data_IF_803879613028
#
_entry.id   IF_803879613028
#
_cell.length_a   1.000
_cell.length_b   1.000
_cell.length_c   1.000
_cell.angle_alpha   90.00
_cell.angle_beta   90.00
_cell.angle_gamma   90.00
#
_symmetry.space_group_name_H-M   'P 1'
#
loop_
_entity.id
_entity.type
_entity.pdbx_description
1 polymer ?
#
# COMPACT_ATOMS: atom_id res chain seq x y z
N UNK A 1 19.46 -0.88 12.68
CA UNK A 1 17.84 -1.87 12.33
C UNK A 1 17.22 -0.23 11.21
N UNK A 2 16.62 -0.01 10.90
CA UNK A 2 15.89 1.11 10.18
C UNK A 2 14.83 0.60 10.88
N UNK A 3 13.84 2.24 11.09
CA UNK A 3 12.38 1.87 11.63
C UNK A 3 11.34 3.05 11.03
N UNK A 4 10.54 2.12 10.91
CA UNK A 4 9.17 3.30 10.21
C UNK A 4 7.70 2.99 11.32
N UNK A 5 7.48 4.34 10.63
CA UNK A 5 5.84 4.27 11.81
C UNK A 5 5.03 3.51 10.62
N UNK A 6 4.74 2.36 10.95
CA UNK A 6 3.53 1.68 10.02
C UNK A 6 1.89 1.82 10.48
N UNK A 7 1.45 2.59 9.54
CA UNK A 7 -0.03 2.68 9.31
C UNK A 7 -0.68 1.28 9.41
N UNK A 8 -1.50 1.06 10.66
CA UNK A 8 -2.56 -0.21 10.81
C UNK A 8 -3.47 0.23 9.36
N UNK A 9 -3.47 -0.24 8.29
CA UNK A 9 -4.45 -0.19 7.69
C UNK A 9 -6.21 -0.54 8.44
N UNK A 10 -7.26 -0.07 8.00
CA UNK A 10 -8.68 -0.54 8.71
C UNK A 10 -8.95 -1.99 7.77
N UNK A 11 -8.61 -2.15 7.07
CA UNK A 11 -8.35 -3.23 6.10
C UNK A 11 -7.47 -4.49 6.71
N UNK A 12 -6.46 -3.71 7.11
CA UNK A 12 -5.33 -5.42 7.87
C UNK A 12 -5.80 -5.55 9.29
N UNK A 13 -6.45 -4.36 10.17
CA UNK A 13 -6.94 -4.24 11.17
C UNK A 13 -8.52 -5.52 11.15
N UNK A 14 -9.23 -5.46 10.39
CA UNK A 14 -10.79 -5.65 10.39
C UNK A 14 -10.49 -7.66 9.65
N UNK A 15 -10.53 -6.89 7.96
CA UNK A 15 -10.72 -8.18 7.08
C UNK A 15 -9.31 -8.97 6.68
N UNK A 16 -8.08 -8.45 6.63
CA UNK A 16 -6.81 -8.98 6.27
C UNK A 16 -5.68 -9.10 7.34
N UNK A 17 -5.93 -9.57 8.57
CA UNK A 17 -5.54 -9.74 9.75
C UNK A 17 -4.37 -10.89 9.61
N UNK A 18 -4.49 -11.76 8.78
CA UNK A 18 -3.65 -12.41 8.42
C UNK A 18 -2.14 -11.53 7.53
N UNK A 19 -2.40 -10.89 6.44
CA UNK A 19 -1.69 -10.04 5.84
C UNK A 19 -1.05 -9.26 7.45
N UNK A 20 -1.37 -8.72 8.44
CA UNK A 20 -0.54 -7.94 9.04
C UNK A 20 -0.08 -8.74 10.00
N UNK A 21 -0.07 -9.74 10.77
CA UNK A 21 0.47 -10.84 11.28
C UNK A 21 1.37 -11.13 10.50
N UNK A 22 1.46 -11.81 8.89
CA UNK A 22 2.81 -11.96 8.57
C UNK A 22 3.50 -11.06 8.44
N UNK A 23 3.79 -10.13 8.67
CA UNK A 23 4.54 -8.89 8.54
C UNK A 23 5.32 -9.00 9.85
N UNK A 24 4.67 -9.09 11.15
CA UNK A 24 5.64 -10.01 12.10
C UNK A 24 6.60 -10.70 12.01
N UNK A 25 6.27 -11.49 11.05
CA UNK A 25 7.16 -12.67 11.01
C UNK A 25 8.21 -12.36 10.85
N UNK A 26 8.33 -11.64 9.53
CA UNK A 26 10.14 -11.87 8.83
C UNK A 26 10.35 -10.50 9.22
N UNK A 27 10.12 -9.46 9.68
CA UNK A 27 10.98 -8.08 9.99
C UNK A 27 12.05 -8.13 10.46
N UNK A 28 12.46 -9.29 11.77
CA UNK A 28 13.51 -9.24 12.42
C UNK A 28 14.79 -9.81 11.52
N UNK A 29 14.30 -10.96 10.43
CA UNK A 29 15.12 -11.46 9.57
C UNK A 29 15.31 -10.55 8.60
N UNK A 30 14.85 -9.23 8.43
CA UNK A 30 15.61 -8.37 7.68
C UNK A 30 15.54 -7.41 8.11
N UNK A 31 16.15 -7.04 9.13
CA UNK A 31 16.54 -5.92 10.04
C UNK A 31 16.05 -4.68 9.95
N UNK A 32 14.20 -4.36 10.30
CA UNK A 32 13.51 -3.71 9.86
C UNK A 32 13.05 -3.67 11.18
N UNK A 33 12.44 -2.72 11.70
CA UNK A 33 11.02 -2.34 12.74
C UNK A 33 10.00 -1.70 11.93
N UNK A 34 8.99 -2.07 12.17
CA UNK A 34 7.33 -1.54 11.58
C UNK A 34 7.22 -0.76 12.85
N UNK A 35 6.54 0.32 13.26
CA UNK A 35 6.19 0.64 14.57
C UNK A 35 4.81 1.01 14.44
N UNK A 36 4.07 0.28 14.85
CA UNK A 36 2.10 0.09 14.53
C UNK A 36 1.87 1.18 15.35
N UNK A 37 0.83 1.94 14.52
CA UNK A 37 0.56 3.51 14.77
C UNK A 37 -1.06 3.21 15.11
N UNK A 38 -1.20 2.06 16.52
CA UNK A 38 -2.73 1.86 17.06
C UNK A 38 -4.00 3.75 16.75
N UNK A 39 -3.19 4.70 17.13
CA UNK A 39 -4.12 5.60 17.12
C UNK A 39 -4.23 6.42 15.98
N UNK A 40 -3.74 5.89 14.55
CA UNK A 40 -4.37 6.06 13.36
C UNK A 40 -5.18 6.00 12.78
N UNK A 41 -5.91 6.74 12.59
CA UNK A 41 -7.41 7.12 11.59
C UNK A 41 -7.68 6.68 10.15
N UNK A 42 -8.42 5.53 9.71
CA UNK A 42 -8.86 5.73 8.47
C UNK A 42 -8.24 6.68 7.05
N UNK A 43 -7.98 6.20 6.38
CA UNK A 43 -7.78 7.35 5.29
C UNK A 43 -8.66 8.07 4.45
N UNK A 44 -9.81 7.55 4.39
CA UNK A 44 -11.17 7.66 3.73
C UNK A 44 -11.45 7.22 2.37
N UNK A 45 -10.82 6.03 2.16
CA UNK A 45 -10.91 4.83 1.16
C UNK A 45 -10.97 5.71 -0.62
N UNK A 46 -10.09 6.59 -0.48
CA UNK A 46 -10.47 7.47 -2.23
C UNK A 46 -11.67 8.55 -2.23
N UNK A 47 -12.51 7.76 -1.15
CA UNK A 47 -14.15 8.68 -1.26
C UNK A 47 -14.26 10.02 -0.84
N UNK A 48 -13.42 9.80 0.74
CA UNK A 48 -13.61 10.88 1.52
C UNK A 48 -13.62 12.99 0.79
N UNK A 49 -12.33 12.89 -0.06
CA UNK A 49 -11.65 13.97 -1.05
C UNK A 49 -12.70 14.27 -1.51
N UNK A 50 -13.68 13.42 -2.18
CA UNK A 50 -14.77 13.74 -3.21
C UNK A 50 -16.17 14.56 -2.30
N UNK A 51 -16.51 13.79 -1.05
CA UNK A 51 -17.32 14.21 -0.45
C UNK A 51 -16.85 15.98 0.61
N UNK A 52 -16.19 15.56 1.17
CA UNK A 52 -15.42 16.79 2.12
C UNK A 52 -13.64 16.86 2.16
N UNK A 53 -13.11 17.77 0.89
CA UNK A 53 -12.03 18.13 0.81
C UNK A 53 -10.83 18.46 2.02
N UNK A 54 -11.87 19.02 2.86
CA UNK A 54 -11.44 19.56 4.11
C UNK A 54 -10.88 18.42 5.24
N UNK A 55 -11.95 17.63 5.52
CA UNK A 55 -12.00 16.44 6.32
C UNK A 55 -10.66 15.46 5.76
N UNK A 56 -11.00 15.10 4.09
CA UNK A 56 -10.13 14.29 3.72
C UNK A 56 -8.11 15.19 4.04
N UNK A 57 -7.94 16.02 4.01
CA UNK A 57 -6.75 16.58 4.10
C UNK A 57 -6.61 16.81 5.78
N UNK A 58 -7.76 16.70 6.72
CA UNK A 58 -7.05 16.50 8.43
C UNK A 58 -6.98 15.49 8.67
N UNK A 59 -7.64 14.18 8.72
CA UNK A 59 -7.60 13.02 9.15
C UNK A 59 -6.45 12.49 8.01
N UNK A 60 -6.18 12.68 6.76
CA UNK A 60 -4.67 12.42 6.56
C UNK A 60 -3.47 13.12 6.98
N UNK A 61 -3.67 14.33 7.29
CA UNK A 61 -2.19 15.08 8.05
C UNK A 61 -2.04 14.81 9.05
N UNK A 62 -3.04 14.48 9.95
CA UNK A 62 -3.23 13.26 11.25
C UNK A 62 -2.34 12.32 11.66
N UNK A 63 -2.77 11.83 10.54
CA UNK A 63 -1.43 10.32 10.59
C UNK A 63 -0.20 10.40 10.25
N UNK A 64 -0.35 11.53 9.31
CA UNK A 64 1.23 11.81 8.94
C UNK A 64 1.74 12.74 10.01
N UNK A 65 1.20 13.28 10.84
CA UNK A 65 1.48 14.49 11.64
C UNK A 65 2.01 13.13 13.08
N UNK A 66 1.55 11.89 13.43
CA UNK A 66 2.07 10.99 14.37
C UNK A 66 3.05 10.37 13.81
N UNK A 67 3.53 10.13 12.78
CA UNK A 67 4.72 9.70 12.55
C UNK A 67 5.61 10.38 12.23
N UNK A 68 5.46 12.16 11.98
CA UNK A 68 6.09 12.91 12.28
C UNK A 68 7.07 13.29 13.77
N UNK A 69 6.05 13.18 14.60
CA UNK A 69 6.43 13.25 16.23
C UNK A 69 6.80 11.75 16.41
N UNK A 70 6.79 10.84 16.32
CA UNK A 70 7.68 9.68 16.37
C UNK A 70 9.43 9.68 15.72
N UNK A 71 9.28 10.94 14.76
CA UNK A 71 10.28 11.26 13.80
C UNK A 71 10.52 10.12 12.95
N UNK A 72 9.43 8.91 12.39
CA UNK A 72 10.11 8.41 11.36
C UNK A 72 8.88 8.40 10.17
N UNK A 73 9.18 7.60 9.00
CA UNK A 73 8.79 8.03 7.74
C UNK A 73 7.30 7.14 8.04
N UNK A 74 6.41 7.06 7.65
CA UNK A 74 4.80 7.07 7.27
C UNK A 74 5.09 5.68 6.43
N UNK A 75 4.76 4.36 6.65
CA UNK A 75 4.85 2.94 5.99
C UNK A 75 3.28 2.59 5.43
N UNK A 76 3.01 2.33 4.57
CA UNK A 76 1.41 1.59 4.53
C UNK A 76 1.70 0.22 3.86
N UNK A 77 1.15 -0.74 4.18
CA UNK A 77 0.82 -2.01 3.07
C UNK A 77 -0.51 -1.81 2.50
N UNK A 78 -0.84 -0.70 2.43
CA UNK A 78 -2.09 -0.81 1.15
C UNK A 78 -2.07 0.32 -0.33
N UNK A 79 -2.15 -0.09 -1.06
CA UNK A 79 -2.32 0.54 -2.36
C UNK A 79 -3.19 1.91 -2.24
N UNK A 80 -4.14 1.64 -1.51
CA UNK A 80 -5.31 2.69 -1.78
C UNK A 80 -4.68 3.73 -0.55
N UNK A 81 -4.40 3.26 0.51
CA UNK A 81 -3.75 4.06 1.80
C UNK A 81 -2.62 5.13 1.15
N UNK A 82 -1.65 4.47 0.50
CA UNK A 82 -0.78 5.26 -0.07
C UNK A 82 -1.19 6.15 -1.19
N UNK A 83 -2.18 5.66 -2.15
CA UNK A 83 -2.59 7.16 -3.05
C UNK A 83 -2.90 7.79 -2.36
N UNK A 84 -4.32 7.82 -1.55
CA UNK A 84 -5.06 8.55 -0.54
C UNK A 84 -3.78 9.66 0.13
N UNK A 85 -3.66 9.25 1.41
CA UNK A 85 -2.36 9.95 1.96
C UNK A 85 -1.21 10.66 1.18
N UNK A 86 -0.54 9.92 0.42
CA UNK A 86 0.30 10.90 -0.67
C UNK A 86 -0.60 12.26 -1.44
N UNK A 87 -1.72 11.50 -1.95
CA UNK A 87 -2.28 13.34 -1.97
C UNK A 87 -3.02 14.00 -1.19
N UNK A 88 -3.29 13.52 -0.18
CA UNK A 88 -3.49 14.98 0.72
C UNK A 88 -1.73 15.09 1.27
N UNK A 89 -1.09 14.85 1.53
CA UNK A 89 0.30 15.34 1.73
C UNK A 89 0.46 16.17 0.45
N UNK A 90 0.57 16.09 -0.33
CA UNK A 90 0.51 16.79 -2.06
C UNK A 90 0.15 18.19 -2.15
N UNK A 91 -1.22 17.90 -1.61
CA UNK A 91 -2.32 19.34 -1.29
C UNK A 91 -1.99 20.30 -0.35
N UNK A 92 -1.60 19.14 0.92
CA UNK A 92 -0.52 20.00 2.03
C UNK A 92 0.32 20.97 2.13
N UNK A 93 1.10 20.40 1.17
CA UNK A 93 2.74 21.12 0.96
C UNK A 93 2.49 22.05 -0.10
N UNK A 94 1.58 21.61 -1.18
CA UNK A 94 1.06 22.95 -2.18
C UNK A 94 0.23 24.10 -1.51
N UNK A 95 -0.51 24.13 -0.34
CA UNK A 95 -1.40 25.41 0.00
C UNK A 95 -1.15 25.46 1.35
N UNK A 96 -0.28 26.63 1.63
CA UNK A 96 0.38 26.79 2.95
C UNK A 96 -1.32 27.57 3.70
N UNK A 97 -2.31 27.69 3.30
CA UNK A 97 -3.35 28.37 3.94
C UNK A 97 -4.45 27.01 4.49
N UNK A 98 -4.01 26.14 3.68
CA UNK A 98 -4.76 24.84 4.30
C UNK A 98 -3.86 23.99 5.22
N UNK A 99 -2.65 24.20 4.71
CA UNK A 99 -2.08 23.36 6.14
C UNK A 99 -1.97 24.17 7.58
N UNK A 100 -2.02 25.58 7.53
CA UNK A 100 -2.48 26.30 8.72
C UNK A 100 -3.79 25.73 9.18
N UNK A 101 -5.12 25.81 8.48
CA UNK A 101 -6.02 25.85 9.03
C UNK A 101 -6.21 24.37 9.40
N UNK A 102 -5.22 22.93 8.97
CA UNK A 102 -5.29 21.66 9.57
C UNK A 102 -4.48 21.73 10.56
N UNK A 103 -3.15 22.53 11.15
CA UNK A 103 -2.75 22.44 12.00
C UNK A 103 -3.18 23.09 13.02
N UNK A 104 -4.03 24.57 12.75
CA UNK A 104 -4.73 24.90 13.90
C UNK A 104 -5.75 23.71 14.64
N UNK A 105 -6.50 23.03 13.77
CA UNK A 105 -7.07 21.59 14.42
C UNK A 105 -6.24 20.91 15.18
N UNK A 106 -5.21 20.04 14.35
CA UNK A 106 -4.62 19.32 15.42
C UNK A 106 -3.53 19.44 16.00
N UNK A 107 -3.63 21.15 16.58
CA UNK A 107 -2.72 21.64 18.04
C UNK A 107 -3.83 20.85 19.25
N UNK A 108 -4.94 20.85 19.00
CA UNK A 108 -5.84 20.43 19.90
C UNK A 108 -5.84 19.14 20.46
N UNK A 109 -5.03 18.31 19.91
CA UNK A 109 -4.21 16.68 19.45
C UNK A 109 -2.72 16.83 20.36
N UNK A 110 -2.46 17.44 20.29
CA UNK A 110 -0.66 17.85 20.93
C UNK A 110 -0.09 17.64 19.10
N UNK A 111 -0.90 17.72 18.05
CA UNK A 111 0.00 17.07 16.56
C UNK A 111 0.49 18.29 16.25
N UNK A 112 1.07 18.33 14.79
CA UNK A 112 1.29 19.10 14.03
C UNK A 112 2.14 18.50 12.81
N UNK A 113 1.13 19.01 11.55
CA UNK A 113 1.67 18.35 10.30
C UNK A 113 2.94 19.58 9.92
N UNK A 114 4.05 18.72 9.64
CA UNK A 114 5.78 19.69 8.74
C UNK A 114 5.71 19.22 7.49
N UNK A 115 4.85 18.61 7.25
CA UNK A 115 5.52 17.80 5.53
C UNK A 115 6.83 17.01 6.09
N UNK A 116 7.44 16.55 6.94
CA UNK A 116 8.98 16.15 7.11
C UNK A 116 8.66 14.51 6.97
N UNK A 117 7.57 13.83 7.13
CA UNK A 117 7.69 12.19 7.28
C UNK A 117 7.40 12.31 5.49
N UNK A 118 7.76 11.09 4.93
CA UNK A 118 7.75 10.66 3.76
C UNK A 118 6.48 9.42 3.88
N UNK A 119 5.76 9.56 2.94
CA UNK A 119 4.86 8.18 2.85
C UNK A 119 5.12 7.37 1.76
N UNK A 120 5.16 5.89 2.39
CA UNK A 120 5.98 4.95 1.31
C UNK A 120 4.96 3.96 1.28
N UNK A 121 5.06 2.71 0.36
CA UNK A 121 4.60 1.69 0.57
C UNK A 121 5.76 0.42 1.25
N UNK A 122 5.04 -0.53 1.68
CA UNK A 122 5.88 -1.31 2.28
C UNK A 122 6.67 -2.23 1.48
N UNK A 123 6.22 -2.36 -0.07
CA UNK A 123 6.68 -2.98 -1.28
C UNK A 123 8.40 -2.34 -1.63
N UNK A 124 8.23 -0.62 -1.49
CA UNK A 124 9.28 0.11 -1.94
C UNK A 124 10.29 0.04 -0.55
N UNK A 125 9.62 0.18 0.36
CA UNK A 125 10.66 0.03 1.16
C UNK A 125 11.49 -1.43 1.10
N UNK A 126 11.01 -2.68 1.04
CA UNK A 126 11.67 -3.76 0.72
C UNK A 126 12.65 -4.15 -0.33
N UNK A 127 12.24 -3.14 -1.46
CA UNK A 127 12.93 -2.83 -2.88
C UNK A 127 13.90 -2.16 -2.00
N UNK A 128 13.61 -0.90 -1.86
CA UNK A 128 14.68 0.40 -1.92
C UNK A 128 15.79 0.22 -0.89
N UNK A 129 15.26 -0.08 0.02
CA UNK A 129 15.95 0.27 1.26
C UNK A 129 16.56 -1.05 2.19
N UNK A 130 15.58 -2.27 1.87
CA UNK A 130 16.63 -3.41 2.41
C UNK A 130 17.45 -4.15 0.77
N UNK A 131 16.84 -3.98 -0.14
CA UNK A 131 17.28 -4.25 -1.72
C UNK A 131 16.82 -5.64 -1.91
N UNK A 132 16.93 -6.07 -3.01
CA UNK A 132 16.96 -7.96 -3.33
C UNK A 132 17.78 -8.44 -3.25
N UNK A 133 19.28 -8.30 -2.87
CA UNK A 133 19.89 -8.87 -2.77
C UNK A 133 20.13 -9.17 -0.87
N UNK A 134 19.51 -8.87 -0.29
CA UNK A 134 19.52 -8.60 1.14
C UNK A 134 18.48 -9.90 1.46
N UNK A 135 17.21 -9.45 0.91
CA UNK A 135 15.57 -9.95 0.84
C UNK A 135 16.32 -12.02 0.08
N UNK A 136 16.81 -11.87 -0.85
CA UNK A 136 17.47 -12.85 -1.49
C UNK A 136 18.41 -14.04 -0.53
N UNK A 137 19.00 -13.24 0.18
CA UNK A 137 20.07 -13.98 1.27
C UNK A 137 19.09 -14.45 2.44
N UNK A 138 18.32 -13.83 2.70
CA UNK A 138 17.52 -14.38 4.05
C UNK A 138 16.35 -15.30 3.70
N UNK A 139 15.75 -15.79 2.01
CA UNK A 139 15.45 -17.09 1.75
C UNK A 139 15.55 -18.25 2.27
N UNK A 140 14.51 -18.52 2.81
CA UNK A 140 15.25 -20.46 3.58
C UNK A 140 14.71 -21.44 2.89
N UNK A 141 13.35 -20.95 2.19
CA UNK A 141 12.77 -22.45 1.77
C UNK A 141 12.08 -21.17 0.45
N UNK A 142 12.87 -21.51 -1.23
CA UNK A 142 12.21 -20.55 -2.07
C UNK A 142 11.40 -21.41 -2.83
N UNK A 143 10.68 -19.87 -3.76
CA UNK A 143 8.77 -20.47 -4.24
C UNK A 143 9.66 -21.04 -5.79
N UNK A 144 10.42 -22.16 -6.31
CA UNK A 144 11.62 -22.21 -7.43
C UNK A 144 10.43 -23.20 -8.37
N UNK A 145 9.42 -23.81 -7.51
CA UNK A 145 8.70 -24.40 -8.17
C UNK A 145 7.24 -23.81 -8.30
N UNK A 146 7.03 -22.38 -8.09
CA UNK A 146 5.64 -21.62 -8.45
C UNK A 146 5.84 -20.72 -9.64
N UNK A 147 4.65 -20.63 -10.52
CA UNK A 147 4.43 -19.52 -11.49
C UNK A 147 3.30 -18.67 -10.89
N UNK A 148 3.86 -17.45 -10.05
CA UNK A 148 3.46 -16.68 -10.17
C UNK A 148 2.51 -15.41 -10.27
N UNK A 149 1.09 -15.37 -10.33
CA UNK A 149 0.71 -14.22 -10.81
C UNK A 149 0.64 -12.67 -9.86
N UNK A 150 1.46 -11.89 -10.89
CA UNK A 150 1.25 -10.44 -9.64
C UNK A 150 0.74 -9.78 -10.12
N UNK A 151 -0.46 -8.67 -8.98
CA UNK A 151 -1.42 -8.00 -9.16
C UNK A 151 -0.78 -7.13 -8.47
N UNK A 152 -0.63 -5.83 -9.32
CA UNK A 152 -0.07 -4.47 -8.61
C UNK A 152 -0.92 -4.10 -8.05
N UNK A 153 -2.49 -3.84 -8.44
CA UNK A 153 -3.29 -2.97 -8.56
C UNK A 153 -3.02 -1.51 -8.81
N UNK A 154 -3.98 -0.89 -8.89
CA UNK A 154 -4.24 0.49 -9.68
C UNK A 154 -3.05 1.74 -9.03
N UNK A 155 -3.79 1.77 -7.47
CA UNK A 155 -3.11 2.91 -6.38
C UNK A 155 -1.96 2.71 -5.85
N UNK A 156 -0.71 1.62 -6.25
CA UNK A 156 0.58 1.97 -6.04
C UNK A 156 1.43 2.71 -7.61
N UNK A 157 0.44 2.38 -8.21
CA UNK A 157 0.98 2.85 -9.97
C UNK A 157 0.33 4.50 -10.49
N UNK A 158 -0.59 4.38 -9.98
CA UNK A 158 -1.10 5.82 -10.31
C UNK A 158 -2.40 6.79 -9.21
N UNK A 159 -2.27 7.92 -9.24
CA UNK A 159 -1.94 8.94 -10.30
C UNK A 159 -0.05 8.88 -10.48
N UNK A 160 0.75 8.55 -11.58
CA UNK A 160 1.58 8.44 -11.13
C UNK A 160 2.30 10.12 -11.01
N UNK A 161 1.95 11.18 -11.15
CA UNK A 161 2.14 12.58 -10.74
C UNK A 161 2.39 12.20 -9.28
N UNK A 162 1.45 11.57 -8.21
CA UNK A 162 1.66 11.65 -6.74
C UNK A 162 2.48 10.93 -6.36
N UNK A 163 2.67 9.45 -7.00
CA UNK A 163 3.41 8.15 -6.72
C UNK A 163 5.32 8.26 -6.87
N UNK A 164 5.04 8.66 -8.80
CA UNK A 164 6.98 8.03 -9.15
C UNK A 164 7.53 7.42 -8.34
N UNK A 165 7.07 6.23 -8.30
CA UNK A 165 8.70 5.50 -8.00
C UNK A 165 7.87 4.57 -9.35
N UNK A 166 7.37 3.79 -9.16
CA UNK A 166 7.26 2.23 -10.18
C UNK A 166 6.42 3.07 -11.95
N UNK A 167 7.45 2.04 -12.88
CA UNK A 167 6.70 2.61 -14.10
C UNK A 167 5.10 2.26 -14.12
N UNK A 168 4.17 3.05 -14.51
CA UNK A 168 2.53 2.78 -14.45
C UNK A 168 1.94 1.76 -15.78
N UNK A 169 2.87 1.63 -16.38
CA UNK A 169 2.70 0.64 -17.79
C UNK A 169 2.79 -0.71 -17.21
N UNK A 170 4.65 -0.51 -17.02
CA UNK A 170 5.45 -1.54 -16.83
C UNK A 170 6.47 -1.58 -15.92
N UNK A 171 5.43 -2.09 -14.88
CA UNK A 171 6.66 -2.07 -13.61
C UNK A 171 6.65 -3.09 -13.35
N UNK A 172 7.92 -2.91 -12.50
CA UNK A 172 8.63 -4.48 -12.09
C UNK A 172 9.31 -4.61 -10.34
N UNK A 173 8.58 -3.92 -9.55
CA UNK A 173 9.25 -4.14 -8.56
C UNK A 173 8.54 -5.16 -7.69
N UNK A 174 7.13 -6.09 -8.01
CA UNK A 174 6.73 -6.85 -7.38
C UNK A 174 7.21 -8.27 -7.81
N UNK A 175 7.52 -8.00 -9.50
CA UNK A 175 8.33 -9.42 -10.07
C UNK A 175 9.36 -9.58 -9.77
N UNK A 176 10.84 -8.47 -9.44
CA UNK A 176 11.75 -9.01 -8.38
C UNK A 176 11.72 -9.23 -7.36
N UNK A 177 10.91 -8.74 -6.70
CA UNK A 177 9.90 -9.46 -5.22
C UNK A 177 10.29 -11.09 -5.17
N UNK A 178 9.40 -11.45 -5.93
CA UNK A 178 8.92 -12.68 -6.82
C UNK A 178 10.25 -13.76 -6.93
N UNK A 179 10.83 -13.02 -8.04
CA UNK A 179 12.19 -13.76 -8.41
C UNK A 179 12.79 -13.58 -7.57
N UNK A 180 13.71 -12.65 -6.21
CA UNK A 180 13.94 -12.68 -5.39
C UNK A 180 13.84 -13.92 -4.23
N UNK A 181 12.53 -14.01 -4.20
CA UNK A 181 11.63 -15.52 -3.69
C UNK A 181 12.00 -16.80 -3.93
N UNK A 182 12.70 -16.56 -5.40
CA UNK A 182 12.80 -17.60 -6.05
C UNK A 182 11.69 -18.26 -7.25
N UNK A 183 10.61 -17.09 -6.88
CA UNK A 183 9.17 -17.65 -7.63
C UNK A 183 9.67 -16.96 -8.91
N UNK A 184 8.40 -17.89 -9.77
CA UNK A 184 8.53 -17.53 -11.66
C UNK A 184 7.26 -16.28 -11.94
N UNK A 185 7.47 -14.76 -11.94
CA UNK A 185 6.46 -14.12 -11.93
C UNK A 185 5.62 -14.88 -13.18
N UNK A 186 4.78 -14.36 -13.76
CA UNK A 186 4.13 -14.82 -15.06
C UNK A 186 3.48 -13.72 -15.83
N UNK A 187 4.24 -13.35 -17.02
CA UNK A 187 3.48 -12.19 -18.12
C UNK A 187 2.11 -12.51 -18.05
N UNK A 188 1.11 -11.29 -17.44
CA UNK A 188 -0.48 -11.81 -18.69
C UNK A 188 -0.81 -9.94 -18.44
N UNK A 189 -1.82 -9.91 -19.21
CA UNK A 189 -2.50 -8.70 -19.60
C UNK A 189 -2.70 -7.70 -17.68
N UNK A 190 -3.74 -8.77 -16.90
CA UNK A 190 -4.37 -8.36 -15.84
C UNK A 190 -3.30 -7.70 -14.85
N UNK A 191 -2.42 -7.84 -15.00
CA UNK A 191 -1.22 -7.57 -13.91
C UNK A 191 -1.28 -5.94 -13.59
N UNK A 192 -1.68 -5.49 -14.55
CA UNK A 192 -1.64 -3.77 -13.88
C UNK A 192 -2.99 -3.26 -13.83
N UNK A 193 -4.22 -4.31 -13.90
CA UNK A 193 -5.71 -3.66 -14.06
C UNK A 193 -6.53 -3.78 -12.64
N UNK A 194 -7.26 -3.12 -13.03
CA UNK A 194 -8.23 -2.93 -11.53
C UNK A 194 -8.44 -4.51 -10.71
N UNK A 195 -8.80 -4.13 -9.59
CA UNK A 195 -9.43 -5.32 -9.38
C UNK A 195 -10.68 -5.80 -9.18
N UNK A 196 -11.77 -4.48 -8.92
CA UNK A 196 -13.38 -4.03 -9.04
C UNK A 196 -13.32 -3.53 -7.71
N UNK A 197 -12.41 -3.58 -6.54
CA UNK A 197 -12.89 -3.25 -5.07
C UNK A 197 -13.66 -1.96 -4.83
N UNK A 198 -13.45 -0.96 -5.26
CA UNK A 198 -13.96 0.39 -5.30
C UNK A 198 -15.39 0.79 -6.05
N UNK A 199 -16.01 -0.01 -6.65
CA UNK A 199 -17.20 -0.40 -7.11
C UNK A 199 -18.16 -1.50 -6.49
N UNK A 200 -17.34 -2.38 -5.60
CA UNK A 200 -18.46 -3.66 -4.88
C UNK A 200 -19.20 -2.82 -4.51
N UNK A 201 -19.44 -2.29 -3.65
CA UNK A 201 -20.51 -1.81 -3.20
C UNK A 201 -22.10 -1.41 -3.66
N UNK A 202 -21.60 -0.74 -5.15
CA UNK A 202 -22.29 -0.23 -5.69
C UNK A 202 -22.89 -0.74 -7.34
N UNK A 203 -21.50 -1.63 -7.27
CA UNK A 203 -22.16 -3.13 -8.92
C UNK A 203 -21.28 -3.46 -8.46
N UNK A 204 -22.00 -4.81 -7.74
CA UNK A 204 -20.92 -6.22 -6.96
C UNK A 204 -20.96 -6.24 -7.93
N UNK A 205 -21.85 -7.07 -9.10
CA UNK A 205 -21.35 -7.80 -10.44
C UNK A 205 -20.80 -8.07 -11.09
N UNK A 206 -20.33 -6.19 -11.54
CA UNK A 206 -19.66 -5.55 -12.29
C UNK A 206 -18.06 -5.61 -12.05
N UNK A 207 -18.29 -5.39 -10.12
CA UNK A 207 -17.23 -5.25 -9.78
C UNK A 207 -16.24 -7.11 -9.55
N UNK A 208 -16.89 -8.12 -9.36
CA UNK A 208 -16.76 -9.42 -9.44
C UNK A 208 -16.25 -10.06 -10.42
N UNK A 209 -17.12 -9.44 -11.37
CA UNK A 209 -16.36 -9.69 -13.08
C UNK A 209 -15.39 -9.34 -13.37
N UNK A 210 -14.95 -8.41 -13.22
CA UNK A 210 -13.47 -7.55 -13.30
C UNK A 210 -12.63 -8.12 -12.44
N UNK A 211 -12.56 -8.86 -11.49
CA UNK A 211 -11.55 -9.45 -10.56
C UNK A 211 -11.49 -11.10 -11.32
N UNK A 212 -12.47 -11.65 -11.73
CA UNK A 212 -12.66 -13.13 -12.25
C UNK A 212 -12.45 -12.70 -13.58
N UNK A 213 -12.02 -12.12 -14.35
CA UNK A 213 -11.48 -11.70 -15.69
C UNK A 213 -9.72 -12.02 -15.61
N UNK A 214 -9.52 -11.08 -14.01
CA UNK A 214 -7.80 -11.26 -13.88
C UNK A 214 -7.66 -12.55 -13.50
N UNK A 215 -8.23 -13.56 -12.59
CA UNK A 215 -8.57 -14.71 -12.12
C UNK A 215 -8.64 -15.62 -13.03
N UNK A 216 -9.14 -15.61 -13.99
CA UNK A 216 -9.12 -16.53 -15.40
C UNK A 216 -7.87 -16.38 -16.24
N UNK A 217 -7.53 -15.65 -16.79
CA UNK A 217 -6.50 -15.10 -17.08
C UNK A 217 -4.70 -15.82 -16.81
N UNK A 218 -4.92 -15.65 -14.98
CA UNK A 218 -3.87 -16.30 -14.30
C UNK A 218 -4.16 -17.53 -14.56
N UNK A 219 -4.90 -18.43 -14.14
CA UNK A 219 -5.30 -19.75 -14.37
C UNK A 219 -5.39 -19.90 -15.87
N UNK A 220 -5.06 -19.70 -17.08
CA UNK A 220 -4.90 -19.63 -18.65
C UNK A 220 -3.36 -19.71 -19.16
N UNK A 221 -2.88 -18.75 -18.06
CA UNK A 221 -1.56 -18.32 -18.39
C UNK A 221 -0.93 -19.22 -17.22
N UNK A 222 -1.52 -20.82 -16.12
CA UNK A 222 -1.03 -21.71 -15.61
C UNK A 222 -0.18 -20.68 -14.68
N UNK A 223 -0.82 -20.15 -13.87
CA UNK A 223 -0.50 -19.32 -12.59
C UNK A 223 -0.60 -20.24 -11.29
N UNK A 224 0.07 -20.59 -10.43
CA UNK A 224 -0.32 -21.41 -9.49
C UNK A 224 -0.85 -20.44 -8.59
N UNK A 225 -0.71 -19.39 -7.96
CA UNK A 225 -1.32 -18.46 -7.09
C UNK A 225 -1.12 -17.09 -7.89
N UNK A 226 -2.47 -15.91 -7.29
CA UNK A 226 -1.61 -14.66 -7.60
C UNK A 226 -1.43 -13.72 -6.20
N UNK A 227 -0.10 -12.84 -6.42
CA UNK A 227 0.01 -12.07 -5.43
C UNK A 227 0.09 -11.29 -5.47
N UNK A 228 -0.85 -9.80 -4.85
CA UNK A 228 -0.81 -8.63 -4.69
C UNK A 228 -0.41 -7.76 -3.36
N UNK A 229 0.18 -6.32 -3.54
CA UNK A 229 0.75 -6.00 -2.28
C UNK A 229 -0.48 -5.09 -1.14
N UNK A 230 -1.49 -5.22 -1.76
CA UNK A 230 -2.75 -4.30 -1.51
C UNK A 230 -3.89 -5.42 -0.97
N UNK A 231 -4.25 -5.26 0.13
CA UNK A 231 -4.97 -5.62 1.04
C UNK A 231 -6.72 -6.16 0.42
N UNK A 232 -7.22 -4.81 -0.60
CA UNK A 232 -8.19 -4.73 -0.71
C UNK A 232 -8.45 -5.06 -1.90
N UNK A 233 -7.44 -5.05 -2.86
CA UNK A 233 -7.29 -5.87 -3.92
C UNK A 233 -7.70 -7.84 -3.47
N UNK A 234 -6.58 -8.18 -2.65
CA UNK A 234 -6.32 -9.23 -2.06
C UNK A 234 -7.91 -9.71 -1.47
N UNK A 235 -8.36 -8.72 -0.65
CA UNK A 235 -10.06 -9.06 -0.47
C UNK A 235 -11.05 -9.98 -1.60
N UNK A 236 -11.00 -8.86 -2.63
CA UNK A 236 -11.53 -9.25 -4.07
C UNK A 236 -10.97 -10.59 -4.95
N UNK A 237 -10.23 -10.66 -5.09
CA UNK A 237 -9.41 -11.86 -5.49
C UNK A 237 -9.32 -12.99 -5.17
N UNK A 238 -9.40 -13.19 -3.46
CA UNK A 238 -9.65 -13.94 -2.29
C UNK A 238 -11.44 -14.56 -2.54
N UNK A 239 -12.09 -13.82 -2.59
CA UNK A 239 -13.34 -14.31 -2.25
C UNK A 239 -14.36 -14.04 -1.10
#
# INVERSE_FOLDING_TARGET
>A
MKRYAYYLSCINESMTKEVDRSIDLWQKDLGIELVKMHESTCCGGSNLDYVSPKHFALVNARNIAIAEKMGLDLVVSCNTCLMTIRTAKKKLDETPALKKEVNDLLKKEGLEYRGTSDVRHLLWVLIDDIGIDAIKAKVKVPLTNYRIAPFYGCHILRPSKVLGHDNPVEPSSLDQLIEALGGKPIPYEHKNRCCGFHTLLVAEEESLNVAAEALEEAIREKADFIVTPCPLCHTVLDG
#
